data_IF_479043719593
#
_entry.id   IF_479043719593
#
_cell.length_a   1.000
_cell.length_b   1.000
_cell.length_c   1.000
_cell.angle_alpha   90.00
_cell.angle_beta   90.00
_cell.angle_gamma   90.00
#
_symmetry.space_group_name_H-M   'P 1'
#
loop_
_entity.id
_entity.type
_entity.pdbx_description
1 polymer ?
#
# COMPACT_ATOMS: atom_id res chain seq x y z
N UNK A 1 38.47 -59.37 1.10
CA UNK A 1 38.51 -59.99 2.33
C UNK A 1 38.60 -58.89 3.74
N UNK A 2 37.23 -58.91 4.07
CA UNK A 2 36.91 -58.87 5.54
C UNK A 2 38.47 -58.20 6.47
N UNK A 3 38.64 -57.47 7.65
CA UNK A 3 37.52 -56.02 7.52
C UNK A 3 38.73 -54.64 8.38
N UNK A 4 38.00 -53.58 8.59
CA UNK A 4 38.17 -52.80 9.82
C UNK A 4 37.04 -52.19 9.82
N UNK A 5 36.84 -51.69 11.44
CA UNK A 5 35.78 -51.12 12.07
C UNK A 5 36.69 -50.63 13.25
N UNK A 6 36.07 -49.96 14.19
CA UNK A 6 35.79 -48.98 14.98
C UNK A 6 37.16 -47.69 15.09
N UNK A 7 36.69 -46.65 15.61
CA UNK A 7 35.86 -46.39 16.45
C UNK A 7 34.92 -44.70 16.93
N UNK A 8 34.13 -44.54 17.85
CA UNK A 8 33.61 -43.29 17.68
C UNK A 8 33.89 -42.03 18.43
N UNK A 9 34.23 -41.00 17.29
CA UNK A 9 34.49 -39.77 17.83
C UNK A 9 33.57 -38.45 18.18
N UNK A 10 32.55 -38.65 19.02
CA UNK A 10 31.50 -37.62 18.74
C UNK A 10 32.45 -36.44 20.30
N UNK A 11 32.18 -35.42 19.26
CA UNK A 11 32.33 -33.67 20.17
C UNK A 11 31.67 -32.38 20.15
N UNK A 12 31.27 -32.07 21.25
CA UNK A 12 30.84 -30.93 21.45
C UNK A 12 29.49 -29.95 20.50
N UNK A 13 28.80 -29.70 21.25
CA UNK A 13 27.49 -28.58 21.02
C UNK A 13 28.04 -27.62 21.45
N UNK A 14 27.87 -26.76 21.34
CA UNK A 14 27.99 -25.52 22.06
C UNK A 14 26.47 -24.99 22.35
N UNK A 15 26.01 -25.02 23.51
CA UNK A 15 25.34 -24.53 24.18
C UNK A 15 26.15 -23.06 24.66
N UNK A 16 25.03 -21.89 24.62
CA UNK A 16 25.00 -20.72 25.21
C UNK A 16 24.98 -19.38 24.44
N UNK A 17 23.61 -19.44 24.72
CA UNK A 17 23.04 -17.58 24.18
C UNK A 17 22.35 -17.00 25.74
N UNK A 18 23.20 -16.80 26.64
CA UNK A 18 22.41 -16.22 28.09
C UNK A 18 21.16 -15.53 27.92
N UNK A 19 19.82 -16.42 28.08
CA UNK A 19 18.68 -15.66 27.85
C UNK A 19 18.61 -14.78 29.70
N UNK A 20 18.55 -13.85 29.40
CA UNK A 20 18.08 -12.55 31.04
C UNK A 20 16.63 -12.91 31.26
N UNK A 21 16.64 -13.91 32.19
CA UNK A 21 15.57 -14.28 32.80
C UNK A 21 15.12 -13.21 33.29
N UNK A 22 14.31 -12.24 33.22
CA UNK A 22 13.49 -11.16 34.20
C UNK A 22 12.42 -12.16 35.38
N UNK A 23 13.01 -12.15 36.77
CA UNK A 23 12.04 -13.02 37.49
C UNK A 23 10.60 -11.95 38.07
N UNK A 24 9.66 -11.95 37.30
CA UNK A 24 8.67 -11.52 37.48
C UNK A 24 7.90 -12.82 38.75
N UNK A 25 7.81 -12.67 40.36
CA UNK A 25 7.13 -13.14 41.30
C UNK A 25 5.37 -13.86 40.83
N UNK A 26 5.10 -14.13 40.98
CA UNK A 26 3.82 -14.70 41.25
C UNK A 26 2.75 -14.64 42.48
N UNK A 27 2.24 -13.22 41.98
CA UNK A 27 1.28 -13.00 43.14
C UNK A 27 -0.10 -13.74 42.42
N UNK A 28 -0.74 -14.45 42.72
CA UNK A 28 -2.47 -14.63 42.64
C UNK A 28 -3.55 -13.75 42.57
N UNK A 29 -3.91 -13.27 41.19
CA UNK A 29 -5.18 -13.00 41.30
C UNK A 29 -5.88 -13.41 39.94
N UNK A 30 -7.40 -13.78 40.53
CA UNK A 30 -8.33 -13.63 39.34
C UNK A 30 -8.01 -13.79 38.67
N UNK A 31 -8.81 -14.59 37.86
CA UNK A 31 -8.57 -15.58 35.91
C UNK A 31 -9.53 -14.70 35.08
N UNK A 32 -10.62 -14.03 35.72
CA UNK A 32 -11.57 -13.93 34.84
C UNK A 32 -10.99 -12.45 33.70
N UNK A 33 -10.26 -11.43 34.29
CA UNK A 33 -10.44 -10.40 33.53
C UNK A 33 -9.86 -10.68 32.52
N UNK A 34 -8.46 -11.63 32.28
CA UNK A 34 -7.71 -11.75 31.41
C UNK A 34 -7.80 -12.02 30.19
N UNK A 35 -9.21 -13.19 29.67
CA UNK A 35 -9.81 -13.02 28.46
C UNK A 35 -10.70 -12.41 27.63
N UNK A 36 -11.37 -11.56 28.00
CA UNK A 36 -11.32 -9.92 27.86
C UNK A 36 -10.36 -8.83 26.82
N UNK A 37 -9.19 -9.30 27.48
CA UNK A 37 -7.83 -8.17 27.34
C UNK A 37 -7.55 -9.22 25.33
N UNK A 38 -7.37 -10.49 25.98
CA UNK A 38 -7.38 -11.24 24.63
C UNK A 38 -8.38 -11.15 23.37
N UNK A 39 -9.90 -11.41 23.54
CA UNK A 39 -10.51 -10.66 23.23
C UNK A 39 -10.87 -9.53 22.15
N UNK A 40 -10.46 -8.39 23.19
CA UNK A 40 -10.07 -7.27 22.39
C UNK A 40 -9.09 -7.08 21.67
N UNK A 41 -7.75 -8.00 22.26
CA UNK A 41 -6.50 -7.76 21.16
C UNK A 41 -6.79 -8.13 19.89
N UNK A 42 -7.84 -9.17 19.82
CA UNK A 42 -7.99 -10.61 18.58
C UNK A 42 -9.14 -9.77 18.01
N UNK A 43 -10.00 -8.75 18.20
CA UNK A 43 -10.91 -7.54 17.72
C UNK A 43 -10.38 -6.59 16.54
N UNK A 44 -8.91 -6.16 17.79
CA UNK A 44 -8.25 -4.67 16.96
C UNK A 44 -7.02 -5.68 16.29
N UNK A 45 -6.95 -6.91 16.04
CA UNK A 45 -5.65 -7.31 15.05
C UNK A 45 -7.10 -7.66 13.87
N UNK A 46 -8.07 -8.21 14.12
CA UNK A 46 -9.11 -8.72 12.84
C UNK A 46 -9.49 -7.01 12.20
N UNK A 47 -9.50 -5.62 12.88
CA UNK A 47 -10.45 -4.52 12.80
C UNK A 47 -8.87 -4.23 11.69
N UNK A 48 -7.96 -3.98 11.92
CA UNK A 48 -6.64 -4.00 11.05
C UNK A 48 -6.08 -4.58 10.06
N UNK A 49 -6.74 -5.82 10.14
CA UNK A 49 -6.80 -6.59 9.05
C UNK A 49 -7.80 -6.36 7.63
N UNK A 50 -8.88 -5.89 8.20
CA UNK A 50 -10.24 -4.94 7.68
C UNK A 50 -9.72 -4.48 7.00
N UNK A 51 -8.91 -3.09 7.92
CA UNK A 51 -8.52 -1.99 7.24
C UNK A 51 -7.55 -2.12 6.02
N UNK A 52 -6.64 -3.02 6.29
CA UNK A 52 -5.26 -3.43 5.00
C UNK A 52 -6.20 -3.77 3.90
N UNK A 53 -7.30 -4.87 4.46
CA UNK A 53 -7.77 -5.50 2.98
C UNK A 53 -8.74 -4.05 2.07
N UNK A 54 -9.46 -3.56 2.91
CA UNK A 54 -10.51 -2.32 2.28
C UNK A 54 -9.42 -0.97 1.66
N UNK A 55 -8.34 -1.12 1.88
CA UNK A 55 -7.04 0.16 1.18
C UNK A 55 -6.46 -0.68 0.09
N UNK A 56 -6.61 -2.24 -0.13
CA UNK A 56 -6.21 -2.96 -1.26
C UNK A 56 -7.34 -3.12 -2.19
N UNK A 57 -8.67 -2.98 -1.49
CA UNK A 57 -9.73 -3.68 -2.56
C UNK A 57 -10.44 -2.34 -2.91
N UNK A 58 -10.17 -1.53 -3.02
CA UNK A 58 -10.88 -0.20 -3.77
C UNK A 58 -11.77 -0.99 -4.84
N UNK A 59 -12.76 -1.43 -5.10
CA UNK A 59 -13.90 -1.82 -5.65
C UNK A 59 -15.15 -0.71 -5.40
N UNK A 60 -14.76 0.18 -6.20
CA UNK A 60 -16.55 0.85 -6.93
C UNK A 60 -17.37 1.08 -6.03
N UNK A 61 -17.57 1.43 -4.90
CA UNK A 61 -18.75 2.53 -4.46
C UNK A 61 -18.62 4.04 -3.59
N UNK A 62 -18.19 4.42 -4.05
CA UNK A 62 -18.05 6.07 -4.22
C UNK A 62 -19.23 6.86 -4.36
N UNK A 63 -20.26 6.97 -3.19
CA UNK A 63 -21.54 8.03 -3.06
C UNK A 63 -20.95 9.14 -3.17
N UNK A 64 -21.62 9.94 -4.00
CA UNK A 64 -21.65 11.53 -4.45
C UNK A 64 -22.00 11.94 -3.49
N UNK A 65 -21.00 13.09 -2.89
CA UNK A 65 -21.13 14.22 -1.92
C UNK A 65 -19.89 15.07 -2.00
N UNK A 66 -19.94 16.10 -1.83
CA UNK A 66 -18.89 17.40 -1.52
C UNK A 66 -18.13 16.95 -3.08
N UNK A 67 -17.94 18.74 -2.92
CA UNK A 67 -17.20 19.41 -4.37
C UNK A 67 -15.96 19.49 -3.79
N UNK A 68 -14.32 18.24 -4.33
CA UNK A 68 -12.87 18.87 -4.02
C UNK A 68 -12.78 20.11 -4.74
N UNK A 69 -12.82 21.30 -3.40
CA UNK A 69 -12.11 22.60 -3.85
C UNK A 69 -10.59 22.32 -4.26
N UNK A 70 -9.66 22.65 -5.26
CA UNK A 70 -8.84 22.43 -5.64
C UNK A 70 -7.75 22.95 -4.59
N UNK A 71 -6.76 22.11 -3.84
CA UNK A 71 -6.33 22.10 -2.64
C UNK A 71 -5.00 22.11 -2.72
N UNK A 72 -4.77 23.59 -3.43
CA UNK A 72 -3.18 24.12 -3.50
C UNK A 72 -2.56 24.24 -2.52
N UNK A 73 -1.63 23.35 -2.62
CA UNK A 73 -0.31 23.00 -2.18
C UNK A 73 0.45 23.97 -1.11
N UNK A 74 -0.37 24.01 0.12
CA UNK A 74 -0.21 25.46 0.65
C UNK A 74 1.77 24.61 1.11
N UNK A 75 2.13 25.57 0.18
CA UNK A 75 4.20 25.51 0.83
C UNK A 75 4.18 25.80 2.65
N UNK A 76 3.96 24.87 3.24
CA UNK A 76 4.40 25.05 4.82
C UNK A 76 5.49 26.08 4.70
N UNK A 77 6.10 27.20 5.20
CA UNK A 77 6.83 28.27 5.63
C UNK A 77 7.68 27.52 6.65
N UNK A 78 8.69 27.23 6.47
CA UNK A 78 9.38 26.67 7.71
C UNK A 78 9.85 27.56 9.10
N UNK A 79 8.89 27.23 9.70
CA UNK A 79 8.37 27.64 11.75
C UNK A 79 9.85 28.30 12.09
N UNK A 80 10.12 29.81 12.10
CA UNK A 80 11.89 29.34 12.80
C UNK A 80 11.42 29.44 14.13
N UNK A 81 12.50 28.80 14.64
CA UNK A 81 12.22 28.50 16.36
C UNK A 81 12.64 29.91 16.90
N UNK A 82 12.19 30.17 17.90
CA UNK A 82 12.17 31.39 18.79
C UNK A 82 13.69 31.45 19.86
N UNK A 83 14.66 30.91 19.28
CA UNK A 83 15.53 30.86 19.99
C UNK A 83 16.67 32.07 20.09
N UNK A 84 16.41 33.67 19.39
CA UNK A 84 17.35 34.61 19.08
C UNK A 84 17.62 35.15 20.53
N UNK A 85 16.63 35.37 21.04
CA UNK A 85 16.31 36.65 22.13
C UNK A 85 17.37 35.59 23.34
N UNK A 86 17.35 34.77 23.82
CA UNK A 86 18.24 34.17 24.92
C UNK A 86 19.49 34.53 25.13
N UNK A 87 20.40 34.76 24.25
CA UNK A 87 21.51 35.23 24.50
C UNK A 87 21.66 36.51 24.94
N UNK A 88 20.74 37.60 24.41
CA UNK A 88 20.39 39.01 25.65
C UNK A 88 19.88 38.86 26.54
N UNK A 89 19.15 38.53 26.57
CA UNK A 89 18.61 38.22 28.11
C UNK A 89 19.12 37.66 29.16
N UNK A 90 20.29 36.67 28.65
CA UNK A 90 21.39 36.61 29.57
C UNK A 90 22.35 37.58 29.63
N UNK A 91 22.42 38.27 28.48
CA UNK A 91 23.65 39.20 28.90
C UNK A 91 23.21 40.40 29.89
N UNK A 92 21.80 40.50 29.82
CA UNK A 92 21.06 41.55 30.70
C UNK A 92 20.84 41.04 32.24
N UNK A 93 20.88 40.28 32.21
CA UNK A 93 20.69 39.30 33.71
C UNK A 93 21.83 39.66 34.28
N UNK A 94 23.03 39.25 33.16
CA UNK A 94 24.38 39.49 34.13
C UNK A 94 25.42 40.72 34.27
N UNK A 95 24.30 41.53 33.65
CA UNK A 95 25.04 43.33 33.78
C UNK A 95 23.74 43.41 34.78
N UNK A 96 23.12 43.02 35.56
CA UNK A 96 21.93 43.56 36.43
C UNK A 96 22.56 42.89 37.72
N UNK A 97 22.81 41.74 37.51
CA UNK A 97 24.02 40.88 39.08
C UNK A 97 24.94 41.54 39.21
N UNK A 98 26.06 42.14 38.27
CA UNK A 98 27.24 42.72 38.53
C UNK A 98 27.30 43.97 38.96
N UNK A 99 26.42 44.85 38.79
CA UNK A 99 26.16 46.45 39.31
C UNK A 99 26.47 46.73 40.30
N UNK A 100 26.31 45.46 40.96
CA UNK A 100 26.70 45.50 42.99
C UNK A 100 27.94 45.26 42.76
N UNK A 101 29.10 45.03 41.95
CA UNK A 101 30.41 44.40 42.70
C UNK A 101 31.43 45.55 42.22
N UNK A 102 32.43 45.84 42.60
CA UNK A 102 33.68 47.00 42.10
C UNK A 102 34.37 46.93 41.44
N UNK A 103 34.19 45.84 39.46
CA UNK A 103 34.96 45.94 38.76
C UNK A 103 33.66 45.23 38.09
N UNK A 104 32.82 46.00 37.66
CA UNK A 104 32.20 45.24 36.86
C UNK A 104 31.97 44.93 35.76
N UNK A 105 32.79 45.25 34.68
CA UNK A 105 33.67 44.71 33.33
C UNK A 105 34.40 43.50 33.13
N UNK A 106 34.85 43.43 34.25
CA UNK A 106 35.47 42.15 34.67
C UNK A 106 34.79 41.10 35.21
N UNK A 107 34.25 41.44 35.99
CA UNK A 107 32.69 40.38 36.61
C UNK A 107 32.15 39.76 35.40
N UNK A 108 31.24 40.72 35.09
CA UNK A 108 30.26 40.22 33.68
C UNK A 108 31.13 39.14 32.89
N UNK A 109 32.27 39.53 32.29
CA UNK A 109 33.48 38.34 31.82
C UNK A 109 33.31 37.11 32.39
N UNK A 110 34.10 36.99 33.74
CA UNK A 110 33.46 36.19 33.82
C UNK A 110 32.63 35.06 34.36
N UNK A 111 31.68 35.53 34.64
CA UNK A 111 30.55 35.07 35.04
C UNK A 111 29.65 34.57 34.03
N UNK A 112 29.93 35.39 32.28
CA UNK A 112 29.66 34.79 31.37
C UNK A 112 30.24 33.68 30.64
N UNK A 113 31.48 33.86 30.82
CA UNK A 113 32.55 33.33 30.75
C UNK A 113 32.04 31.41 31.20
N UNK A 114 31.79 31.47 32.85
CA UNK A 114 31.60 30.55 33.48
C UNK A 114 30.36 30.13 32.95
N UNK A 115 29.39 30.56 32.28
CA UNK A 115 28.14 29.63 32.30
C UNK A 115 28.35 29.13 30.70
N UNK A 116 29.33 29.72 29.74
CA UNK A 116 29.20 29.04 28.59
C UNK A 116 30.22 27.65 28.37
N UNK A 117 30.16 27.15 29.36
CA UNK A 117 31.12 25.77 29.25
C UNK A 117 30.39 24.72 28.44
N UNK A 118 29.69 24.73 28.09
CA UNK A 118 28.52 23.48 27.56
C UNK A 118 27.58 24.05 26.48
N UNK A 119 27.39 24.83 25.97
CA UNK A 119 26.43 25.07 24.90
C UNK A 119 26.93 25.87 24.13
N UNK A 120 27.60 25.73 22.67
CA UNK A 120 27.84 25.53 21.77
C UNK A 120 26.99 27.05 20.55
N UNK A 121 25.95 26.82 20.85
CA UNK A 121 24.28 27.58 19.92
C UNK A 121 23.91 28.59 21.28
N UNK A 122 24.70 28.57 22.74
CA UNK A 122 24.54 29.93 23.15
C UNK A 122 25.82 30.94 23.21
N UNK A 123 26.97 30.13 22.88
CA UNK A 123 28.35 30.74 23.12
C UNK A 123 28.32 32.01 21.26
N UNK A 124 27.52 31.19 20.29
CA UNK A 124 27.14 32.05 19.59
C UNK A 124 26.27 33.09 19.20
N UNK A 125 25.54 33.22 20.01
CA UNK A 125 24.24 34.24 20.35
C UNK A 125 25.24 35.02 21.62
N UNK A 126 25.83 34.68 22.76
CA UNK A 126 26.03 35.45 23.85
C UNK A 126 27.26 36.59 22.72
N UNK A 127 27.90 35.83 22.37
CA UNK A 127 29.06 36.48 21.36
C UNK A 127 28.86 37.45 20.69
N UNK A 128 27.86 37.73 19.61
CA UNK A 128 26.96 38.35 19.34
C UNK A 128 26.37 39.94 19.68
N UNK A 129 25.40 39.16 20.94
CA UNK A 129 24.73 40.31 22.17
C UNK A 129 25.95 41.14 22.93
N UNK A 130 26.99 40.60 23.38
CA UNK A 130 27.83 40.74 24.40
C UNK A 130 28.54 41.83 23.85
N UNK A 131 29.19 42.12 22.83
CA UNK A 131 30.58 42.76 22.24
C UNK A 131 31.19 43.29 23.01
N UNK A 132 31.54 42.27 24.52
CA UNK A 132 33.19 43.26 25.26
C UNK A 132 34.28 42.66 24.49
N UNK A 133 35.22 43.19 24.24
CA UNK A 133 36.94 42.66 24.06
C UNK A 133 37.36 42.08 25.07
N UNK A 134 37.11 42.32 26.00
CA UNK A 134 37.63 41.19 27.58
C UNK A 134 37.15 40.12 27.42
N UNK A 135 35.65 39.76 26.95
CA UNK A 135 35.23 38.52 26.29
C UNK A 135 36.05 37.60 25.22
N UNK A 136 35.88 38.41 24.47
CA UNK A 136 36.30 37.65 23.17
C UNK A 136 38.38 37.44 23.09
N UNK A 137 38.56 38.11 23.89
CA UNK A 137 40.23 37.44 24.27
C UNK A 137 40.38 36.33 25.59
N UNK A 138 39.36 36.72 26.30
CA UNK A 138 39.27 35.02 27.55
C UNK A 138 38.72 33.89 26.67
N UNK A 139 38.02 33.96 25.71
CA UNK A 139 37.31 32.79 25.15
C UNK A 139 38.60 32.91 23.73
N UNK A 140 39.05 33.74 23.46
CA UNK A 140 40.22 33.30 22.59
C UNK A 140 41.18 31.99 22.61
N UNK A 141 41.33 32.57 23.91
CA UNK A 141 42.34 30.97 24.51
C UNK A 141 41.54 29.86 25.04
N UNK A 142 40.87 29.54 24.65
CA UNK A 142 39.82 28.68 25.14
C UNK A 142 39.33 27.43 23.72
N UNK A 143 40.30 27.86 22.61
CA UNK A 143 39.69 27.42 21.29
C UNK A 143 39.70 26.06 20.80
N UNK A 144 38.94 25.08 21.38
CA UNK A 144 39.22 23.65 21.06
C UNK A 144 39.17 23.32 19.55
N UNK A 145 40.38 22.84 18.84
CA UNK A 145 40.70 22.41 17.03
C UNK A 145 39.65 21.48 17.42
N UNK A 146 38.29 21.50 16.65
CA UNK A 146 37.17 20.85 16.30
C UNK A 146 37.28 20.83 14.46
N UNK A 147 38.09 19.69 14.34
CA UNK A 147 38.15 19.34 12.59
C UNK A 147 36.91 19.83 12.30
N UNK A 148 36.86 20.40 11.31
CA UNK A 148 35.95 20.65 10.24
C UNK A 148 35.55 19.32 9.19
N UNK A 149 34.61 18.16 10.20
CA UNK A 149 34.09 16.91 9.59
C UNK A 149 32.71 17.43 8.45
N UNK A 150 33.07 17.85 6.87
CA UNK A 150 31.75 18.06 6.90
C UNK A 150 30.74 17.37 6.46
N UNK A 151 29.78 18.01 6.95
CA UNK A 151 28.80 17.29 7.13
C UNK A 151 27.76 17.00 6.46
N UNK A 152 28.27 16.28 5.15
CA UNK A 152 27.41 15.17 4.06
C UNK A 152 26.47 14.28 4.64
N UNK A 153 25.53 14.74 5.07
CA UNK A 153 24.16 14.32 5.40
C UNK A 153 23.92 13.13 4.88
N UNK A 154 24.37 12.31 4.61
CA UNK A 154 24.38 10.57 4.61
C UNK A 154 23.50 10.15 5.08
N UNK A 155 22.44 10.13 4.57
CA UNK A 155 20.54 9.78 5.43
C UNK A 155 21.27 7.62 5.34
N UNK A 156 21.63 7.68 7.05
CA UNK A 156 21.54 6.09 6.56
C UNK A 156 20.89 5.05 5.70
N UNK A 157 21.49 4.46 5.36
CA UNK A 157 21.59 3.63 4.03
C UNK A 157 20.14 2.91 4.07
N UNK A 158 19.15 2.30 5.66
CA UNK A 158 18.32 1.75 5.93
C UNK A 158 16.95 2.22 6.04
N UNK A 159 17.81 4.14 6.23
CA UNK A 159 16.43 4.61 6.33
C UNK A 159 16.09 5.38 4.58
N UNK A 160 16.58 4.90 3.30
CA UNK A 160 16.43 5.56 2.38
C UNK A 160 15.31 3.90 1.63
N UNK A 161 14.22 5.11 1.27
CA UNK A 161 13.28 3.57 0.05
C UNK A 161 14.40 3.28 -0.98
N UNK A 162 13.70 2.13 -1.30
CA UNK A 162 14.20 1.17 -2.87
C UNK A 162 13.64 1.82 -3.87
N UNK A 163 12.79 3.19 -3.65
CA UNK A 163 13.37 4.29 -4.94
C UNK A 163 14.41 5.02 -4.94
N UNK A 164 14.88 5.21 -4.00
CA UNK A 164 16.03 6.13 -3.72
C UNK A 164 17.30 5.99 -3.86
N UNK A 165 17.23 4.59 -3.24
CA UNK A 165 18.73 3.95 -4.03
C UNK A 165 18.49 3.50 -5.11
N UNK A 166 17.84 3.54 -5.76
CA UNK A 166 17.57 3.05 -7.32
C UNK A 166 17.63 4.08 -8.21
N UNK A 167 17.42 5.45 -7.60
CA UNK A 167 17.24 6.73 -8.30
C UNK A 167 18.87 7.19 -8.42
N UNK A 168 19.59 6.93 -6.90
CA UNK A 168 21.05 7.45 -6.74
C UNK A 168 22.12 6.50 -7.39
N UNK A 169 21.84 4.96 -7.97
CA UNK A 169 22.20 4.23 -8.11
C UNK A 169 22.38 4.59 -9.97
N UNK A 170 21.38 4.58 -10.56
CA UNK A 170 21.21 5.51 -11.80
C UNK A 170 22.09 6.74 -11.96
N UNK A 171 21.55 7.97 -10.85
CA UNK A 171 22.75 8.98 -11.07
C UNK A 171 24.49 8.79 -10.89
N UNK A 172 24.77 7.93 -10.11
CA UNK A 172 25.94 7.71 -10.01
C UNK A 172 26.74 7.21 -11.38
N UNK A 173 25.98 6.44 -12.45
CA UNK A 173 26.12 5.39 -13.15
C UNK A 173 26.78 6.64 -14.45
N UNK A 174 26.33 8.06 -13.98
CA UNK A 174 26.38 8.92 -14.90
C UNK A 174 28.04 10.22 -14.90
N UNK A 175 28.13 10.33 -13.84
CA UNK A 175 29.26 10.60 -13.06
C UNK A 175 30.30 9.82 -12.84
N UNK A 176 30.88 8.30 -12.99
CA UNK A 176 31.79 7.88 -13.01
C UNK A 176 32.16 8.14 -14.38
N UNK A 177 33.50 8.52 -14.90
CA UNK A 177 33.87 8.34 -16.02
C UNK A 177 34.35 6.88 -16.68
N UNK A 178 34.34 6.68 -17.79
CA UNK A 178 35.06 4.92 -18.04
C UNK A 178 36.32 4.36 -17.03
N UNK A 179 36.85 3.72 -16.10
CA UNK A 179 37.67 3.46 -15.44
C UNK A 179 38.31 2.81 -17.05
N UNK A 180 39.45 3.59 -17.13
CA UNK A 180 40.19 2.98 -18.30
C UNK A 180 41.31 1.74 -18.18
N UNK A 181 40.50 0.54 -18.34
CA UNK A 181 40.91 -0.71 -18.02
C UNK A 181 42.23 -0.69 -19.02
N UNK A 182 42.82 -1.05 -18.34
CA UNK A 182 44.22 -1.53 -19.32
C UNK A 182 44.29 -2.51 -20.00
N UNK A 183 44.57 -1.95 -21.44
CA UNK A 183 44.80 -2.72 -22.64
C UNK A 183 45.18 -4.07 -23.04
N UNK A 184 46.36 -4.05 -21.44
CA UNK A 184 46.98 -5.19 -21.84
C UNK A 184 46.54 -6.23 -20.51
N UNK A 185 45.52 -6.31 -20.31
CA UNK A 185 44.82 -7.49 -20.15
C UNK A 185 44.44 -8.60 -20.66
N UNK A 186 44.80 -9.72 -20.54
CA UNK A 186 44.87 -10.88 -21.15
C UNK A 186 43.24 -11.13 -21.16
N UNK A 187 42.37 -10.99 -22.39
CA UNK A 187 41.01 -11.06 -22.90
C UNK A 187 40.93 -12.75 -22.47
N UNK A 188 40.73 -13.24 -21.24
CA UNK A 188 39.81 -14.57 -20.76
C UNK A 188 38.53 -14.80 -21.61
N UNK A 189 38.36 -15.97 -22.37
CA UNK A 189 36.92 -16.12 -22.47
C UNK A 189 36.25 -17.32 -21.46
N UNK A 190 35.65 -16.28 -20.78
CA UNK A 190 34.90 -16.97 -19.76
C UNK A 190 34.10 -18.41 -20.05
N UNK A 191 33.46 -18.15 -21.44
CA UNK A 191 32.66 -19.67 -22.03
C UNK A 191 33.58 -20.60 -22.91
N UNK A 192 34.96 -20.35 -22.45
CA UNK A 192 35.88 -20.44 -23.96
C UNK A 192 36.42 -21.91 -23.61
N UNK A 193 36.02 -22.39 -21.78
CA UNK A 193 36.14 -24.04 -20.94
C UNK A 193 35.16 -24.94 -21.81
N UNK A 194 35.36 -26.56 -21.89
CA UNK A 194 34.18 -27.05 -22.40
C UNK A 194 33.40 -27.29 -21.05
N UNK A 195 32.42 -27.44 -21.44
CA UNK A 195 30.85 -27.63 -20.32
C UNK A 195 31.09 -28.87 -19.78
N UNK A 196 30.47 -28.90 -18.49
CA UNK A 196 30.21 -30.19 -17.86
C UNK A 196 29.28 -30.96 -18.62
N UNK A 197 28.60 -31.01 -19.27
CA UNK A 197 27.44 -32.20 -20.14
C UNK A 197 26.32 -32.52 -19.83
N UNK A 198 26.50 -32.42 -17.99
CA UNK A 198 25.44 -33.20 -16.94
C UNK A 198 23.95 -32.73 -17.64
N UNK A 199 23.99 -32.17 -18.16
CA UNK A 199 22.37 -31.79 -18.89
C UNK A 199 22.24 -32.14 -20.12
N UNK A 200 21.46 -32.25 -21.31
CA UNK A 200 21.44 -33.00 -22.76
C UNK A 200 20.18 -31.45 -22.21
N UNK A 201 20.12 -31.20 -23.81
CA UNK A 201 18.94 -30.00 -24.39
C UNK A 201 17.78 -30.42 -24.59
N UNK A 202 16.89 -31.42 -23.81
CA UNK A 202 15.81 -31.95 -24.15
C UNK A 202 14.81 -30.67 -24.22
N UNK A 203 14.31 -30.48 -25.99
CA UNK A 203 13.61 -29.53 -26.26
C UNK A 203 12.01 -29.60 -25.96
N UNK A 204 11.73 -31.27 -25.19
CA UNK A 204 10.33 -31.28 -25.03
C UNK A 204 9.91 -30.94 -23.72
N UNK A 205 9.74 -29.68 -23.49
CA UNK A 205 8.79 -29.43 -22.01
C UNK A 205 7.33 -29.80 -22.08
N UNK A 206 6.70 -30.25 -22.49
CA UNK A 206 5.34 -30.63 -23.71
C UNK A 206 4.75 -30.63 -22.02
N UNK A 207 4.82 -31.62 -21.25
CA UNK A 207 4.06 -32.44 -20.28
C UNK A 207 4.01 -32.25 -18.90
N UNK A 208 4.88 -31.09 -18.22
CA UNK A 208 5.33 -30.72 -16.85
C UNK A 208 3.98 -30.39 -16.78
N UNK A 209 3.04 -30.77 -15.44
CA UNK A 209 1.53 -29.87 -14.53
C UNK A 209 2.42 -29.17 -13.97
N UNK A 210 1.75 -27.90 -14.62
CA UNK A 210 2.19 -26.52 -14.54
C UNK A 210 1.22 -25.97 -13.10
N UNK A 211 1.72 -25.54 -12.22
CA UNK A 211 1.46 -25.41 -10.83
C UNK A 211 0.92 -23.60 -11.06
N UNK A 212 -0.42 -23.08 -11.84
CA UNK A 212 -0.45 -21.34 -11.79
C UNK A 212 -0.06 -20.58 -10.63
N UNK A 213 -0.68 -20.91 -9.26
CA UNK A 213 0.08 -20.41 -8.11
C UNK A 213 1.53 -20.09 -8.04
N UNK A 214 2.21 -21.15 -8.19
CA UNK A 214 3.85 -21.01 -8.43
C UNK A 214 3.81 -20.40 -9.65
N UNK A 215 3.55 -20.07 -10.46
CA UNK A 215 4.04 -19.31 -11.34
C UNK A 215 3.33 -17.42 -11.50
N UNK A 216 2.28 -17.42 -11.00
CA UNK A 216 1.75 -16.39 -10.67
C UNK A 216 2.84 -15.35 -9.62
N UNK A 217 2.95 -16.33 -8.64
CA UNK A 217 4.34 -15.86 -7.77
C UNK A 217 5.30 -15.46 -8.24
N UNK A 218 6.18 -16.30 -9.05
CA UNK A 218 7.07 -16.07 -9.75
C UNK A 218 7.09 -15.09 -10.39
N UNK A 219 5.90 -14.64 -11.14
CA UNK A 219 5.97 -14.05 -12.00
C UNK A 219 5.59 -12.42 -11.68
N UNK A 220 4.96 -11.94 -10.00
CA UNK A 220 4.82 -11.32 -9.23
C UNK A 220 6.07 -10.63 -8.89
N UNK A 221 6.97 -11.98 -8.35
CA UNK A 221 8.66 -11.54 -7.85
C UNK A 221 9.18 -11.35 -8.94
N UNK A 222 9.32 -11.35 -10.48
CA UNK A 222 9.94 -10.81 -11.35
C UNK A 222 9.58 -9.65 -12.02
N UNK A 223 8.61 -9.54 -11.61
CA UNK A 223 7.63 -7.81 -11.69
C UNK A 223 8.60 -7.04 -10.79
N UNK A 224 8.11 -7.34 -9.40
CA UNK A 224 8.88 -6.44 -8.17
C UNK A 224 10.45 -6.52 -8.08
N UNK A 225 11.24 -7.08 -8.99
CA UNK A 225 12.79 -7.13 -9.47
C UNK A 225 12.43 -5.93 -10.63
N UNK A 226 11.99 -5.69 -11.12
CA UNK A 226 12.19 -5.27 -12.32
C UNK A 226 11.48 -3.39 -12.61
N UNK A 227 10.51 -3.39 -11.50
CA UNK A 227 9.97 -2.22 -11.19
C UNK A 227 10.44 -1.30 -10.54
N UNK A 228 10.93 -0.05 -10.93
CA UNK A 228 11.63 0.99 -10.50
C UNK A 228 10.46 1.89 -10.30
N UNK A 229 10.49 2.85 -9.13
CA UNK A 229 10.01 4.34 -9.01
C UNK A 229 10.08 4.94 -10.39
N UNK A 230 8.24 5.65 -10.74
CA UNK A 230 8.77 6.13 -12.35
C UNK A 230 9.44 6.63 -12.46
N UNK A 231 10.23 7.39 -13.86
CA UNK A 231 10.79 8.20 -13.96
C UNK A 231 10.23 9.29 -14.83
N UNK A 232 8.97 9.44 -15.21
CA UNK A 232 8.15 10.42 -16.12
C UNK A 232 7.02 10.39 -15.26
N UNK A 233 6.09 11.47 -16.12
CA UNK A 233 4.95 11.56 -15.96
C UNK A 233 4.15 10.38 -16.84
N UNK A 234 4.23 10.42 -17.68
CA UNK A 234 4.23 9.56 -18.77
C UNK A 234 3.73 8.35 -18.26
N UNK A 235 5.03 7.56 -16.98
CA UNK A 235 4.46 6.68 -16.99
C UNK A 235 4.19 6.29 -15.54
N UNK A 236 4.17 6.86 -14.99
CA UNK A 236 2.75 7.57 -13.95
C UNK A 236 1.34 6.89 -14.39
N UNK A 237 1.25 7.85 -15.15
CA UNK A 237 -0.26 8.23 -16.10
C UNK A 237 -0.28 5.78 -16.67
N UNK A 238 0.45 5.48 -17.28
CA UNK A 238 0.39 3.92 -17.22
C UNK A 238 0.05 3.17 -16.35
N UNK A 239 1.13 3.36 -15.13
CA UNK A 239 0.62 2.72 -13.98
C UNK A 239 -0.49 3.25 -13.09
N UNK A 240 -1.34 4.73 -13.60
CA UNK A 240 -2.55 4.87 -13.04
C UNK A 240 -3.61 4.08 -13.77
N UNK A 241 -3.54 4.20 -15.64
CA UNK A 241 -4.17 3.23 -16.43
C UNK A 241 -4.43 1.79 -15.95
N UNK A 242 -2.87 0.97 -15.82
CA UNK A 242 -2.91 -0.25 -15.42
C UNK A 242 -3.78 -0.29 -14.07
N UNK A 243 -4.13 0.65 -13.42
CA UNK A 243 -4.95 0.75 -11.76
C UNK A 243 -6.31 0.89 -12.21
N UNK A 244 -6.94 1.48 -13.75
CA UNK A 244 -8.28 2.09 -13.93
C UNK A 244 -8.39 2.94 -12.64
N UNK A 245 -7.26 3.72 -12.42
CA UNK A 245 -7.78 4.99 -11.48
C UNK A 245 -7.50 6.33 -13.13
N UNK A 246 -7.23 5.92 -13.77
CA UNK A 246 -7.31 6.78 -15.40
C UNK A 246 -8.27 6.06 -15.81
N UNK A 247 -9.06 6.70 -16.78
CA UNK A 247 -9.80 6.41 -18.19
C UNK A 247 -9.36 6.18 -19.21
N UNK A 248 -9.84 5.28 -19.76
CA UNK A 248 -9.18 3.93 -20.69
C UNK A 248 -9.52 5.14 -22.43
N UNK A 249 -8.05 5.44 -23.22
CA UNK A 249 -8.64 6.19 -24.20
C UNK A 249 -8.46 5.41 -25.50
N UNK A 250 -9.69 5.91 -26.54
CA UNK A 250 -10.62 6.89 -26.32
C UNK A 250 -11.53 6.49 -25.17
N UNK A 251 -12.12 7.55 -25.00
CA UNK A 251 -13.34 7.29 -24.00
C UNK A 251 -14.12 6.86 -24.51
N UNK A 252 -14.82 5.81 -24.02
CA UNK A 252 -15.95 5.22 -24.36
C UNK A 252 -16.92 5.66 -22.76
N UNK A 253 -18.14 6.20 -23.12
CA UNK A 253 -19.15 5.79 -21.86
C UNK A 253 -19.67 4.62 -21.11
N UNK A 254 -19.58 3.72 -22.10
CA UNK A 254 -19.72 1.89 -21.74
C UNK A 254 -19.00 1.66 -20.48
N UNK A 255 -17.94 2.27 -20.75
CA UNK A 255 -16.61 1.56 -19.69
C UNK A 255 -16.71 1.03 -18.55
N UNK A 256 -17.05 0.05 -18.11
CA UNK A 256 -17.46 -0.58 -17.39
C UNK A 256 -19.14 -1.52 -17.05
N UNK A 257 -19.80 -1.67 -18.40
CA UNK A 257 -20.62 -2.17 -18.46
C UNK A 257 -20.26 -3.83 -19.13
N UNK A 258 -19.37 -4.11 -18.40
CA UNK A 258 -18.81 -5.23 -19.36
C UNK A 258 -19.31 -6.23 -19.24
N UNK A 259 -20.38 -6.73 -18.94
CA UNK A 259 -21.35 -8.00 -18.56
C UNK A 259 -22.78 -7.42 -19.71
N UNK A 260 -23.37 -6.18 -19.35
CA UNK A 260 -24.38 -6.27 -20.63
C UNK A 260 -23.84 -6.45 -21.96
N UNK A 261 -22.83 -5.94 -22.18
CA UNK A 261 -21.99 -5.77 -23.66
C UNK A 261 -22.09 -7.24 -24.03
N UNK A 262 -21.89 -8.25 -23.42
CA UNK A 262 -21.68 -10.16 -23.64
C UNK A 262 -23.37 -9.77 -23.72
N UNK A 263 -24.33 -9.38 -23.51
CA UNK A 263 -25.81 -9.84 -24.28
C UNK A 263 -26.56 -9.02 -25.26
N UNK A 264 -26.85 -9.98 -26.06
CA UNK A 264 -27.72 -9.40 -27.23
C UNK A 264 -28.88 -8.66 -26.87
N UNK A 265 -28.65 -7.49 -28.37
CA UNK A 265 -30.00 -6.90 -27.90
C UNK A 265 -31.49 -7.47 -28.02
N UNK A 266 -31.13 -8.75 -28.81
CA UNK A 266 -32.97 -9.59 -29.12
C UNK A 266 -32.98 -10.17 -27.67
N UNK A 267 -32.37 -10.18 -26.62
CA UNK A 267 -32.30 -10.57 -25.07
C UNK A 267 -33.08 -9.66 -24.91
N UNK A 268 -33.12 -8.29 -24.91
CA UNK A 268 -33.09 -7.18 -24.58
C UNK A 268 -35.04 -6.39 -25.15
N UNK A 269 -35.48 -7.30 -25.86
CA UNK A 269 -36.68 -6.87 -26.99
C UNK A 269 -37.38 -8.15 -27.21
N UNK A 270 -36.41 -9.06 -27.40
CA UNK A 270 -37.62 -10.39 -27.48
C UNK A 270 -37.72 -11.34 -26.38
N UNK A 271 -38.59 -10.28 -25.57
CA UNK A 271 -39.22 -11.20 -24.09
C UNK A 271 -40.34 -12.32 -24.27
N UNK A 272 -40.68 -12.16 -25.22
CA UNK A 272 -41.35 -13.42 -25.60
C UNK A 272 -41.00 -14.40 -25.49
N UNK A 273 -40.00 -15.06 -25.29
CA UNK A 273 -39.72 -16.51 -25.26
C UNK A 273 -39.84 -17.11 -23.83
N UNK A 274 -39.81 -16.04 -23.01
CA UNK A 274 -40.03 -16.25 -21.45
C UNK A 274 -41.58 -16.18 -20.90
N UNK A 275 -42.22 -16.07 -21.85
CA UNK A 275 -44.30 -16.43 -21.42
C UNK A 275 -44.22 -17.98 -21.90
N UNK A 276 -43.62 -18.17 -23.36
CA UNK A 276 -43.86 -19.43 -23.66
C UNK A 276 -43.76 -20.83 -22.50
N UNK A 277 -45.29 -21.87 -22.49
CA UNK A 277 -44.88 -22.68 -21.90
C UNK A 277 -45.88 -22.40 -20.46
N UNK A 278 -45.88 -21.18 -19.98
CA UNK A 278 -46.67 -21.18 -18.65
C UNK A 278 -47.97 -20.05 -19.03
N UNK A 279 -47.88 -19.36 -19.61
CA UNK A 279 -48.86 -18.43 -20.19
C UNK A 279 -49.63 -18.94 -21.13
N UNK A 280 -50.80 -18.83 -21.50
CA UNK A 280 -51.93 -18.97 -22.66
C UNK A 280 -52.07 -18.19 -23.66
N UNK A 281 -52.23 -18.40 -24.85
CA UNK A 281 -51.88 -18.46 -26.38
C UNK A 281 -52.61 -17.11 -26.33
N UNK A 282 -54.14 -17.27 -25.70
CA UNK A 282 -55.12 -16.45 -25.90
C UNK A 282 -55.92 -16.27 -24.40
N UNK A 283 -56.05 -15.54 -24.02
CA UNK A 283 -56.63 -14.12 -23.09
C UNK A 283 -56.94 -12.98 -22.52
N UNK A 284 -57.24 -12.28 -21.97
CA UNK A 284 -56.81 -11.10 -21.20
C UNK A 284 -55.72 -11.36 -20.23
N UNK A 285 -55.23 -12.49 -19.76
CA UNK A 285 -53.66 -12.40 -19.35
C UNK A 285 -52.51 -12.06 -20.23
N UNK A 286 -52.72 -13.50 -21.52
CA UNK A 286 -51.53 -12.88 -22.75
C UNK A 286 -52.12 -11.81 -23.34
N UNK A 287 -52.72 -10.50 -23.28
CA UNK A 287 -52.81 -8.89 -23.26
C UNK A 287 -52.00 -8.22 -22.56
N UNK A 288 -52.57 -8.84 -21.41
CA UNK A 288 -51.37 -8.11 -20.46
C UNK A 288 -49.76 -8.48 -20.54
N UNK A 289 -49.33 -9.65 -20.48
CA UNK A 289 -48.09 -9.86 -20.43
C UNK A 289 -47.61 -9.39 -22.26
N UNK A 290 -48.54 -9.35 -23.09
CA UNK A 290 -47.61 -8.69 -24.05
C UNK A 290 -47.27 -7.11 -23.66
N UNK A 291 -48.54 -6.43 -22.49
CA UNK A 291 -48.05 -5.38 -22.59
C UNK A 291 -46.83 -4.69 -21.41
N UNK A 292 -46.58 -5.89 -20.95
CA UNK A 292 -45.86 -6.04 -19.83
C UNK A 292 -44.36 -5.99 -20.71
N UNK A 293 -44.39 -7.25 -21.58
CA UNK A 293 -42.96 -7.31 -22.46
C UNK A 293 -42.93 -6.17 -23.77
N UNK A 294 -43.72 -5.06 -24.09
CA UNK A 294 -43.85 -4.22 -24.86
C UNK A 294 -43.36 -2.99 -23.70
N UNK A 295 -43.97 -2.83 -22.64
CA UNK A 295 -42.75 -1.93 -21.63
C UNK A 295 -41.18 -2.16 -20.86
N UNK A 296 -41.12 -3.41 -20.99
CA UNK A 296 -40.06 -3.93 -20.46
C UNK A 296 -38.64 -3.95 -21.59
N UNK A 297 -39.69 -3.92 -22.86
CA UNK A 297 -38.38 -3.95 -24.13
C UNK A 297 -37.68 -2.12 -24.50
N UNK A 298 -38.47 -1.49 -23.75
CA UNK A 298 -38.77 0.08 -24.25
C UNK A 298 -38.23 0.53 -22.75
N UNK A 299 -37.51 -0.05 -21.79
CA UNK A 299 -36.44 0.33 -20.93
C UNK A 299 -35.40 0.19 -21.36
N UNK A 300 -34.49 1.38 -21.46
CA UNK A 300 -33.00 1.14 -21.08
C UNK A 300 -32.30 1.14 -20.32
N UNK A 301 -32.91 1.19 -18.73
CA UNK A 301 -32.30 1.50 -17.22
C UNK A 301 -31.97 -0.43 -16.73
N UNK A 302 -33.02 -1.44 -17.45
CA UNK A 302 -33.42 -2.50 -16.91
C UNK A 302 -32.51 -3.42 -18.10
N UNK A 303 -31.47 -4.15 -16.57
CA UNK A 303 -30.80 -5.28 -17.62
C UNK A 303 -31.30 -6.22 -18.30
N UNK A 304 -30.86 -7.27 -19.02
CA UNK A 304 -31.28 -8.27 -19.45
C UNK A 304 -31.78 -9.51 -18.07
N UNK A 305 -31.23 -9.55 -17.59
CA UNK A 305 -31.85 -10.60 -16.42
C UNK A 305 -32.92 -9.95 -15.33
N UNK A 306 -32.75 -8.53 -15.19
CA UNK A 306 -34.00 -8.23 -14.32
C UNK A 306 -35.34 -8.15 -15.54
N UNK A 307 -35.30 -7.51 -16.41
CA UNK A 307 -36.17 -7.94 -17.22
C UNK A 307 -37.13 -9.62 -17.37
N UNK A 308 -35.80 -10.41 -17.19
CA UNK A 308 -36.46 -12.21 -16.94
C UNK A 308 -37.15 -12.24 -15.67
N UNK A 309 -36.09 -11.81 -14.90
CA UNK A 309 -36.73 -11.84 -13.28
C UNK A 309 -38.29 -11.70 -13.00
N UNK A 310 -38.29 -9.78 -13.61
CA UNK A 310 -39.90 -9.59 -13.48
C UNK A 310 -40.69 -10.11 -14.52
N UNK A 311 -40.71 -10.95 -15.32
CA UNK A 311 -41.33 -11.70 -15.88
C UNK A 311 -41.36 -13.24 -15.35
N UNK A 312 -40.29 -13.58 -14.74
CA UNK A 312 -40.83 -14.74 -13.63
C UNK A 312 -41.59 -14.77 -12.66
N UNK A 313 -41.34 -13.49 -12.02
CA UNK A 313 -42.43 -12.80 -10.76
C UNK A 313 -43.44 -12.63 -11.12
N UNK A 314 -44.29 -12.39 -12.33
CA UNK A 314 -45.80 -12.47 -12.95
C UNK A 314 -46.40 -14.00 -12.96
N UNK A 315 -45.34 -14.62 -13.38
CA UNK A 315 -45.85 -16.57 -13.49
C UNK A 315 -46.12 -16.72 -12.30
N UNK A 316 -44.95 -16.78 -10.89
CA UNK A 316 -45.46 -17.26 -9.51
C UNK A 316 -46.61 -16.43 -8.94
N UNK A 317 -46.88 -15.50 -9.32
CA UNK A 317 -47.79 -14.28 -8.80
C UNK A 317 -49.20 -14.83 -9.32
N UNK A 318 -49.21 -15.42 -10.69
CA UNK A 318 -50.42 -16.31 -11.21
C UNK A 318 -50.61 -17.08 -11.15
N UNK A 319 -49.59 -18.12 -10.67
CA UNK A 319 -49.83 -19.45 -10.16
C UNK A 319 -50.51 -19.35 -8.93
N UNK A 320 -50.42 -18.89 -7.88
CA UNK A 320 -50.31 -18.31 -6.37
C UNK A 320 -52.09 -18.07 -6.57
N UNK A 321 -52.29 -17.41 -7.52
CA UNK A 321 -53.84 -16.66 -7.58
C UNK A 321 -54.56 -17.57 -8.59
N UNK A 322 -54.11 -18.76 -9.29
CA UNK A 322 -54.73 -19.91 -9.92
C UNK A 322 -56.51 -19.84 -9.89
N UNK A 323 -56.92 -20.08 -8.59
CA UNK A 323 -58.12 -20.45 -7.96
C UNK A 323 -59.15 -18.87 -8.82
N UNK A 324 -58.67 -17.62 -8.31
CA UNK A 324 -59.35 -16.75 -9.10
C UNK A 324 -58.83 -16.08 -10.49
N UNK A 325 -58.53 -16.57 -11.31
CA UNK A 325 -58.15 -16.77 -12.85
C UNK A 325 -59.11 -17.79 -12.93
N UNK A 326 -59.36 -19.16 -12.84
CA UNK A 326 -60.34 -19.80 -12.71
C UNK A 326 -62.07 -19.40 -12.47
N UNK A 327 -62.27 -18.73 -11.47
CA UNK A 327 -63.29 -17.73 -11.29
C UNK A 327 -63.94 -16.75 -11.94
N UNK A 328 -62.84 -16.15 -12.47
CA UNK A 328 -63.10 -14.99 -13.49
C UNK A 328 -63.46 -15.60 -14.91
N UNK A 329 -62.70 -16.75 -15.06
CA UNK A 329 -62.78 -17.42 -16.75
C UNK A 329 -61.99 -16.97 -17.21
N UNK A 330 -60.58 -16.58 -16.88
CA UNK A 330 -59.68 -15.59 -17.55
C UNK A 330 -58.49 -16.63 -18.16
N UNK A 331 -58.35 -17.59 -18.18
CA UNK A 331 -57.48 -19.31 -19.04
C UNK A 331 -57.38 -19.75 -17.59
N UNK A 332 -56.80 -20.71 -18.44
CA UNK A 332 -56.09 -22.32 -17.54
C UNK A 332 -54.42 -21.86 -17.14
N UNK A 333 -53.99 -21.51 -16.52
CA UNK A 333 -52.55 -21.69 -16.07
C UNK A 333 -51.53 -22.99 -15.96
N UNK A 334 -50.74 -22.99 -16.74
CA UNK A 334 -49.96 -24.78 -16.45
C UNK A 334 -49.04 -23.98 -15.79
N UNK A 335 -48.39 -24.83 -14.86
CA UNK A 335 -47.16 -24.92 -13.59
C UNK A 335 -46.22 -25.48 -13.95
N UNK A 336 -45.68 -24.78 -15.30
CA UNK A 336 -43.73 -25.83 -15.60
C UNK A 336 -43.27 -26.46 -14.49
N UNK A 337 -43.55 -26.44 -13.05
CA UNK A 337 -43.04 -27.18 -12.29
C UNK A 337 -43.09 -28.19 -12.57
N UNK A 338 -44.20 -28.83 -12.64
CA UNK A 338 -44.88 -30.50 -12.53
C UNK A 338 -44.00 -31.26 -13.90
N UNK A 339 -43.57 -30.35 -15.09
CA UNK A 339 -43.72 -30.85 -16.27
C UNK A 339 -41.83 -31.42 -16.51
N UNK A 340 -41.05 -31.32 -14.96
CA UNK A 340 -39.49 -31.77 -15.18
C UNK A 340 -39.75 -33.14 -14.63
N UNK A 341 -40.19 -33.84 -13.60
CA UNK A 341 -40.42 -34.98 -13.22
C UNK A 341 -40.32 -36.18 -14.05
N UNK A 342 -41.06 -35.80 -15.55
CA UNK A 342 -41.32 -36.71 -16.21
C UNK A 342 -40.56 -37.24 -16.81
N UNK A 343 -38.96 -36.49 -17.07
CA UNK A 343 -38.06 -36.68 -18.41
C UNK A 343 -36.69 -37.10 -17.10
N UNK A 344 -36.36 -38.39 -16.68
CA UNK A 344 -35.13 -38.64 -16.07
C UNK A 344 -34.94 -40.18 -16.01
#
# INVERSE_FOLDING_TARGET
MIPARISFLARAVPKDIKSRNITLTSTQRSNDESDEKKKAAKKKMNDLLLSLIKENTTTNEAKASEKMENSKFKKIKPIKPRSTELGEKITVAAKEVVKKMENPQKAEAELLFKMLYKNEKLQKSILKASKNETLSQLLSGMRVETDEKSTRNIAPEWSRSRSDQVRDALREKSLRPPREFSANMPRVNIFGAAPLNWFQVDNDNKNIPVMSTWEKCKSRERKMAITHPPTNYWEQMMIWTERGILWKFPIDNEQGLDEEKKVSFEDHVFLENHLEGWCPDRGPIRNFMDLVCVGLSRNHWLTAEEKKAHIMWYRDYFIDKKALILELGAGEMVDTRDSKEVTS
#
